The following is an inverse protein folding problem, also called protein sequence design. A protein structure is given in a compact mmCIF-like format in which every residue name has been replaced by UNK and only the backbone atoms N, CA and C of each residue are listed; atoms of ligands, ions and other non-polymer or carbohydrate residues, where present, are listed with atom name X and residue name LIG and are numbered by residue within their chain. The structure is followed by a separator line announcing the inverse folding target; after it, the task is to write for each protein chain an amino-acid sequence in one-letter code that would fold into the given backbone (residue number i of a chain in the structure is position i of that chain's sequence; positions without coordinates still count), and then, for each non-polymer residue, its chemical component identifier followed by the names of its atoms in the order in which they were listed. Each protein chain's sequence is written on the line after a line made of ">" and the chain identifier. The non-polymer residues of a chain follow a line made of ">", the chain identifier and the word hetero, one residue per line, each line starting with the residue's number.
data_IF_697871546996
#
_entry.id   IF_697871546996
#
_cell.length_a   1.000
_cell.length_b   1.000
_cell.length_c   1.000
_cell.angle_alpha   90.00
_cell.angle_beta   90.00
_cell.angle_gamma   90.00
#
_symmetry.space_group_name_H-M   'P 1'
#
loop_
_entity.id
_entity.type
_entity.pdbx_description
1 polymer ?
#
# COMPACT_ATOMS: atom_id res chain seq x y z
N UNK A 1 -23.10 -0.19 -1.24
CA UNK A 1 -22.54 -1.47 -0.06
C UNK A 1 -23.14 -2.49 -0.79
N UNK A 2 -22.33 -2.94 -1.61
CA UNK A 2 -22.58 -4.35 -2.00
C UNK A 2 -21.46 -5.38 -1.69
N UNK A 3 -22.38 -6.20 -0.71
CA UNK A 3 -21.82 -7.07 -0.32
C UNK A 3 -21.11 -8.07 -1.16
N UNK A 4 -19.82 -8.58 -1.19
CA UNK A 4 -20.16 -9.71 -1.88
C UNK A 4 -20.63 -11.41 -1.45
N UNK A 5 -21.02 -11.98 -2.62
CA UNK A 5 -21.70 -13.55 -1.87
C UNK A 5 -21.16 -14.08 -1.09
N UNK A 6 -21.26 -14.32 -0.35
CA UNK A 6 -20.66 -15.64 0.61
C UNK A 6 -21.11 -16.85 0.17
N UNK A 7 -20.22 -16.92 -0.79
CA UNK A 7 -20.42 -18.64 -1.21
C UNK A 7 -20.68 -19.62 -0.65
N UNK A 8 -21.54 -20.16 -0.31
CA UNK A 8 -22.17 -21.54 0.40
C UNK A 8 -20.83 -22.01 0.59
N UNK A 9 -20.97 -22.69 1.61
CA UNK A 9 -19.63 -23.59 2.49
C UNK A 9 -19.24 -24.49 1.52
N UNK A 10 -20.57 -24.94 0.61
CA UNK A 10 -20.07 -26.36 0.00
C UNK A 10 -19.91 -26.70 -1.56
N UNK A 11 -19.12 -25.57 -2.28
CA UNK A 11 -18.54 -25.17 -2.88
C UNK A 11 -16.99 -25.61 -3.49
N UNK A 12 -16.89 -26.40 -4.20
CA UNK A 12 -15.59 -27.01 -4.57
C UNK A 12 -15.25 -26.07 -5.94
N UNK A 13 -14.16 -25.21 -6.04
CA UNK A 13 -14.20 -24.30 -7.56
C UNK A 13 -12.56 -24.01 -7.54
N UNK A 14 -12.03 -24.24 -8.63
CA UNK A 14 -10.71 -23.43 -9.11
C UNK A 14 -11.05 -22.50 -10.23
N UNK A 15 -10.73 -21.60 -9.91
CA UNK A 15 -11.02 -19.99 -10.67
C UNK A 15 -9.85 -19.43 -11.12
N UNK A 16 -9.39 -19.19 -12.20
CA UNK A 16 -8.24 -18.03 -13.03
C UNK A 16 -8.70 -17.34 -13.28
N UNK A 17 -8.31 -16.13 -12.24
CA UNK A 17 -8.67 -14.89 -13.12
C UNK A 17 -7.31 -13.96 -13.72
N UNK A 18 -7.53 -13.35 -14.84
CA UNK A 18 -7.01 -13.00 -15.76
C UNK A 18 -7.06 -11.77 -15.78
N UNK A 19 -6.11 -10.42 -15.09
CA UNK A 19 -6.30 -8.97 -15.03
C UNK A 19 -5.61 -8.78 -15.60
N UNK A 20 -6.61 -7.95 -17.46
CA UNK A 20 -5.58 -7.85 -18.33
C UNK A 20 -4.90 -6.68 -18.35
N UNK A 21 -3.47 -6.06 -18.93
CA UNK A 21 -2.90 -4.40 -18.78
C UNK A 21 -4.13 -3.90 -19.25
N UNK A 22 -4.58 -2.52 -18.90
CA UNK A 22 -5.52 -1.70 -18.71
C UNK A 22 -6.26 -1.19 -18.14
N UNK A 23 -6.73 -2.30 -17.18
CA UNK A 23 -7.72 -2.37 -15.96
C UNK A 23 -6.71 -1.33 -15.21
N UNK A 24 -7.88 -0.18 -15.33
CA UNK A 24 -7.89 0.62 -13.85
C UNK A 24 -8.64 0.73 -13.17
N UNK A 25 -8.17 0.90 -11.58
CA UNK A 25 -8.88 0.74 -10.43
C UNK A 25 -9.05 2.19 -10.43
N UNK A 26 -9.83 2.65 -9.57
CA UNK A 26 -10.31 4.33 -9.52
C UNK A 26 -10.58 4.27 -7.89
N UNK A 27 -10.16 4.67 -6.35
CA UNK A 27 -10.62 4.86 -5.64
C UNK A 27 -10.07 6.22 -5.18
N UNK A 28 -10.97 6.78 -4.30
CA UNK A 28 -10.39 8.29 -3.21
C UNK A 28 -9.09 8.50 -3.57
N UNK A 29 -8.54 7.40 -2.67
CA UNK A 29 -7.26 7.49 -2.27
C UNK A 29 -5.55 7.08 -3.55
N UNK A 30 -6.57 6.53 -4.70
CA UNK A 30 -5.99 5.41 -5.61
C UNK A 30 -6.64 5.50 -6.99
N UNK A 31 -5.38 5.69 -7.98
CA UNK A 31 -5.83 5.79 -9.42
C UNK A 31 -4.56 5.27 -9.92
N UNK A 32 -4.93 3.93 -9.96
CA UNK A 32 -3.51 2.83 -10.55
C UNK A 32 -4.32 1.86 -11.81
N UNK A 33 -3.12 1.39 -12.35
CA UNK A 33 -3.08 0.51 -13.80
C UNK A 33 -2.81 -0.82 -12.95
N UNK A 34 -3.74 -1.92 -12.71
CA UNK A 34 -3.20 -3.15 -12.60
C UNK A 34 -3.11 -3.94 -13.87
N UNK A 35 -2.40 -5.04 -13.83
CA UNK A 35 -2.39 -6.49 -14.97
C UNK A 35 -2.23 -7.69 -13.46
N UNK A 36 -2.36 -8.91 -13.72
CA UNK A 36 -1.76 -9.58 -13.47
C UNK A 36 -2.53 -10.98 -13.87
N UNK A 37 -2.48 -12.51 -12.53
CA UNK A 37 -3.06 -13.15 -12.90
C UNK A 37 -3.06 -13.97 -11.43
N UNK A 38 -4.56 -14.31 -11.27
CA UNK A 38 -4.76 -15.00 -9.82
C UNK A 38 -5.84 -16.21 -9.70
N UNK A 39 -5.21 -17.21 -9.28
CA UNK A 39 -6.00 -18.43 -9.17
C UNK A 39 -6.28 -18.72 -7.46
N UNK A 40 -7.57 -18.91 -7.51
CA UNK A 40 -8.79 -19.12 -6.55
C UNK A 40 -9.43 -20.29 -6.09
N UNK A 41 -8.90 -21.00 -5.27
CA UNK A 41 -9.04 -22.39 -5.25
C UNK A 41 -9.54 -22.72 -3.71
N UNK A 42 -11.03 -23.74 -4.04
CA UNK A 42 -12.11 -23.36 -2.67
C UNK A 42 -12.23 -24.70 -2.73
N UNK A 43 -11.75 -25.57 -1.55
CA UNK A 43 -12.51 -26.65 -1.13
C UNK A 43 -13.85 -26.41 -0.14
N UNK A 44 -14.61 -27.40 0.09
CA UNK A 44 -15.59 -27.30 1.24
C UNK A 44 -14.93 -27.38 2.20
N UNK A 45 -15.69 -26.68 3.29
CA UNK A 45 -15.53 -26.49 4.73
C UNK A 45 -14.17 -25.35 4.55
N UNK A 46 -13.23 -25.22 4.03
CA UNK A 46 -12.36 -24.46 4.05
C UNK A 46 -12.26 -23.12 3.71
N UNK A 47 -11.54 -22.30 3.78
CA UNK A 47 -11.22 -21.01 3.32
C UNK A 47 -10.36 -20.84 1.95
N UNK A 48 -11.06 -19.82 1.06
CA UNK A 48 -10.43 -19.84 -0.34
C UNK A 48 -8.63 -19.26 -0.21
N UNK A 49 -8.12 -20.40 -0.87
CA UNK A 49 -6.77 -20.62 -1.29
C UNK A 49 -6.21 -19.67 -2.27
N UNK A 50 -5.84 -18.07 -2.33
CA UNK A 50 -5.37 -17.38 -3.30
C UNK A 50 -4.30 -17.59 -3.76
N UNK A 51 -3.91 -17.98 -4.58
CA UNK A 51 -2.37 -17.49 -5.27
C UNK A 51 -2.19 -16.63 -6.63
N UNK A 52 -0.71 -16.40 -6.79
CA UNK A 52 -0.32 -15.01 -7.88
C UNK A 52 -0.58 -13.92 -7.51
N UNK A 53 -0.33 -13.00 -8.48
CA UNK A 53 0.35 -11.90 -8.48
C UNK A 53 -0.58 -10.94 -8.96
N UNK A 54 -0.64 -9.42 -8.55
CA UNK A 54 -0.96 -8.41 -9.09
C UNK A 54 -0.23 -7.11 -9.27
N UNK A 55 0.32 -6.71 -10.64
CA UNK A 55 1.24 -6.05 -10.87
C UNK A 55 0.36 -4.62 -11.24
N UNK A 56 1.36 -3.29 -11.36
CA UNK A 56 1.07 -1.80 -11.80
C UNK A 56 2.64 -1.10 -11.81
N UNK A 57 2.40 -0.76 -12.78
CA UNK A 57 3.71 0.15 -13.31
C UNK A 57 3.32 1.26 -13.73
N UNK A 58 2.17 2.12 -13.46
CA UNK A 58 1.71 3.56 -12.96
C UNK A 58 0.19 3.93 -12.40
N UNK A 59 1.06 4.91 -11.57
CA UNK A 59 -0.53 5.44 -10.93
C UNK A 59 -0.35 6.38 -9.91
N UNK A 60 -1.15 7.04 -9.39
CA UNK A 60 -1.18 7.73 -8.26
C UNK A 60 -1.79 7.16 -7.01
N UNK A 61 -1.33 7.56 -6.04
CA UNK A 61 -1.96 7.12 -4.43
C UNK A 61 -1.53 8.37 -3.80
N UNK A 62 -2.94 8.65 -2.79
CA UNK A 62 -2.71 9.26 -1.78
C UNK A 62 -2.44 8.55 -0.45
N UNK A 63 -1.63 9.26 0.10
CA UNK A 63 -1.35 9.00 1.33
C UNK A 63 -0.88 10.44 2.31
N UNK A 64 -1.88 10.40 3.49
CA UNK A 64 -2.07 11.24 3.99
C UNK A 64 -2.02 12.60 3.83
N UNK A 65 -3.14 12.48 2.70
CA UNK A 65 -3.66 14.05 1.74
C UNK A 65 -2.30 14.52 0.68
N UNK A 66 -1.25 13.52 0.29
CA UNK A 66 -0.22 14.17 -0.16
C UNK A 66 -0.43 12.37 -1.17
N UNK A 67 0.12 13.10 -2.25
CA UNK A 67 0.14 12.04 -4.00
C UNK A 67 1.55 11.55 -3.97
N UNK A 68 1.20 10.64 -4.06
CA UNK A 68 2.28 9.60 -4.55
C UNK A 68 2.42 9.32 -5.97
N UNK A 69 3.23 9.38 -6.48
CA UNK A 69 3.29 8.89 -7.99
C UNK A 69 4.06 7.18 -8.17
N UNK A 70 3.41 6.17 -8.44
CA UNK A 70 3.67 4.95 -8.19
C UNK A 70 4.37 4.60 -9.70
N UNK A 71 5.54 4.28 -9.07
CA UNK A 71 6.67 3.71 -9.86
C UNK A 71 6.71 2.21 -10.09
N UNK A 72 6.33 1.53 -9.28
CA UNK A 72 5.93 0.45 -9.57
C UNK A 72 4.96 -0.40 -8.03
N UNK A 73 4.52 -1.39 -8.11
CA UNK A 73 3.93 -2.19 -7.22
C UNK A 73 3.58 -3.71 -7.74
N UNK A 74 3.66 -4.10 -6.68
CA UNK A 74 3.61 -6.02 -7.17
C UNK A 74 3.11 -6.53 -5.60
N UNK A 75 1.75 -7.16 -6.13
CA UNK A 75 1.34 -7.72 -4.87
C UNK A 75 1.28 -9.36 -5.15
N UNK A 76 1.71 -9.93 -3.81
CA UNK A 76 2.14 -11.67 -4.64
C UNK A 76 0.94 -12.41 -3.06
N UNK A 77 0.27 -13.20 -3.97
CA UNK A 77 -0.44 -14.18 -2.84
C UNK A 77 0.37 -15.48 -3.34
N UNK A 78 0.50 -15.80 -1.74
CA UNK A 78 1.53 -17.01 -1.84
C UNK A 78 0.50 -18.36 -1.60
N UNK A 79 -0.82 -17.76 -1.46
CA UNK A 79 -1.96 -19.03 -0.68
C UNK A 79 -1.75 -19.28 0.94
N UNK A 80 -1.27 -18.39 1.44
CA UNK A 80 -1.58 -18.39 2.88
C UNK A 80 -2.76 -17.40 3.82
N UNK A 81 -2.71 -16.25 4.29
CA UNK A 81 -4.16 -15.62 4.69
C UNK A 81 -4.19 -14.64 3.18
N UNK A 82 -5.64 -14.69 2.66
CA UNK A 82 -6.33 -13.42 1.47
C UNK A 82 -6.05 -12.42 1.85
N UNK A 83 -5.82 -12.16 3.65
CA UNK A 83 -6.05 -10.85 3.75
C UNK A 83 -4.60 -10.29 4.23
N UNK A 84 -3.70 -10.86 3.48
CA UNK A 84 -1.97 -10.83 4.15
C UNK A 84 -1.06 -11.27 2.98
N UNK A 85 -1.58 -10.71 1.80
CA UNK A 85 -0.37 -10.83 0.69
C UNK A 85 0.90 -10.12 1.08
N UNK A 86 2.30 -10.58 0.22
CA UNK A 86 3.48 -9.62 0.12
C UNK A 86 3.01 -8.30 -0.90
N UNK A 87 3.77 -7.76 -0.37
CA UNK A 87 4.00 -5.98 -0.98
C UNK A 87 5.16 -5.97 -1.24
N UNK A 88 5.45 -5.62 -2.42
CA UNK A 88 6.68 -5.13 -2.74
C UNK A 88 6.25 -3.58 -4.06
N UNK A 89 6.56 -2.27 -3.33
CA UNK A 89 5.68 -0.96 -3.80
C UNK A 89 7.01 0.27 -3.80
N UNK A 90 7.35 0.62 -4.80
CA UNK A 90 8.01 2.18 -4.82
C UNK A 90 7.21 3.16 -5.31
N UNK A 91 7.28 4.17 -4.63
CA UNK A 91 6.45 5.31 -5.18
C UNK A 91 7.38 6.30 -4.74
N UNK A 92 6.92 7.86 -5.69
CA UNK A 92 7.65 9.27 -5.12
C UNK A 92 6.96 9.57 -5.33
N UNK A 93 7.02 11.23 -4.21
CA UNK A 93 6.99 12.40 -4.40
C UNK A 93 7.80 13.43 -4.47
N UNK A 94 7.59 14.38 -5.07
CA UNK A 94 8.03 15.24 -5.73
C UNK A 94 8.04 17.08 -4.74
N UNK A 95 8.60 16.98 -4.07
CA UNK A 95 8.63 18.49 -3.01
C UNK A 95 9.72 19.53 -3.37
N UNK A 96 9.95 20.34 -4.38
CA UNK A 96 11.23 20.97 -4.66
C UNK A 96 12.00 21.50 -3.44
N UNK A 97 13.09 21.63 -3.85
CA UNK A 97 14.36 20.71 -4.67
C UNK A 97 14.22 19.27 -4.43
N UNK A 98 13.64 18.86 -3.76
CA UNK A 98 13.28 17.40 -3.03
C UNK A 98 12.56 16.42 -3.82
N UNK A 99 13.40 15.41 -4.35
CA UNK A 99 12.32 14.34 -4.75
C UNK A 99 12.48 13.00 -3.48
N UNK A 100 11.07 12.62 -2.94
CA UNK A 100 11.05 11.51 -2.22
C UNK A 100 11.02 10.37 -2.98
N UNK A 101 11.30 9.22 -2.41
CA UNK A 101 11.40 8.08 -2.90
C UNK A 101 10.79 6.85 -1.30
N UNK A 102 9.58 6.70 -1.82
CA UNK A 102 8.89 5.28 -0.54
C UNK A 102 8.78 4.10 -0.99
N UNK A 103 9.89 3.42 -0.09
CA UNK A 103 9.26 1.90 -0.99
C UNK A 103 9.19 1.29 0.76
N UNK A 104 7.80 0.15 -0.06
CA UNK A 104 7.19 -0.57 1.22
C UNK A 104 7.07 -1.79 0.72
N UNK A 105 7.55 -2.80 1.74
CA UNK A 105 7.71 -4.55 1.45
C UNK A 105 7.07 -4.95 2.26
N UNK A 106 7.31 -6.76 2.90
CA UNK A 106 7.14 -6.95 3.66
C UNK A 106 5.54 -7.92 3.08
N UNK A 107 4.55 -7.86 4.53
CA UNK A 107 3.04 -7.75 4.12
C UNK A 107 2.26 -6.98 4.25
N UNK A 108 0.88 -7.61 4.17
CA UNK A 108 -0.17 -6.09 4.69
C UNK A 108 -0.13 -5.81 5.78
N UNK A 109 0.10 -6.92 7.00
CA UNK A 109 0.02 -7.05 8.16
C UNK A 109 1.15 -6.29 8.93
N UNK A 110 2.29 -6.61 8.27
CA UNK A 110 3.12 -6.24 8.76
C UNK A 110 4.33 -5.17 7.24
N UNK A 111 3.97 -4.07 6.86
CA UNK A 111 4.99 -3.39 6.25
C UNK A 111 6.49 -3.21 6.70
N UNK A 112 7.01 -2.69 5.66
CA UNK A 112 8.46 -2.46 5.71
C UNK A 112 8.30 -1.05 5.02
N UNK A 113 8.81 0.26 5.89
CA UNK A 113 8.49 1.55 4.67
C UNK A 113 10.14 2.11 4.99
N UNK A 114 10.37 2.06 3.77
CA UNK A 114 11.86 2.70 3.84
C UNK A 114 11.75 3.68 2.96
N UNK A 115 12.13 5.15 3.65
CA UNK A 115 12.25 6.10 2.66
C UNK A 115 13.27 6.97 1.87
N UNK A 116 14.07 7.18 1.37
CA UNK A 116 14.95 7.65 0.74
C UNK A 116 14.73 9.32 -0.19
N UNK A 117 15.76 10.36 -0.22
CA UNK A 117 15.91 11.54 -1.11
C UNK A 117 16.88 11.87 -1.75
N UNK A 118 16.55 12.57 -2.99
CA UNK A 118 17.36 13.25 -3.48
C UNK A 118 17.06 15.00 -3.87
N UNK A 119 17.93 15.93 -3.41
CA UNK A 119 19.51 15.23 -2.89
C UNK A 119 19.18 14.82 -1.90
N UNK A 120 20.34 14.29 -0.96
CA UNK A 120 19.85 13.09 -0.09
C UNK A 120 19.77 13.87 1.11
N UNK A 121 18.98 13.15 2.72
CA UNK A 121 18.28 13.63 3.66
C UNK A 121 18.66 12.64 4.56
N UNK A 122 18.41 13.05 6.13
CA UNK A 122 18.44 12.36 7.18
C UNK A 122 17.32 12.22 7.11
N UNK A 123 16.54 10.76 7.84
CA UNK A 123 14.88 10.18 7.82
C UNK A 123 13.86 11.46 8.68
N UNK A 124 14.29 12.28 9.40
CA UNK A 124 13.50 12.85 10.42
C UNK A 124 13.52 13.98 9.04
N UNK A 125 14.53 14.65 7.91
CA UNK A 125 14.38 15.66 7.43
C UNK A 125 13.50 15.37 5.91
N UNK A 126 13.58 13.86 5.86
CA UNK A 126 12.53 13.47 4.62
C UNK A 126 10.89 13.97 5.40
N UNK A 127 10.86 12.98 6.57
CA UNK A 127 9.10 13.38 7.26
C UNK A 127 9.21 14.30 7.58
N UNK A 128 10.11 15.21 7.84
CA UNK A 128 9.32 17.13 7.72
C UNK A 128 9.58 17.18 6.28
N UNK A 129 9.80 17.42 5.59
CA UNK A 129 10.33 17.93 3.86
C UNK A 129 8.22 17.58 3.60
N UNK A 130 8.16 16.25 3.67
CA UNK A 130 6.88 14.98 4.04
C UNK A 130 5.51 16.22 4.19
N UNK A 131 6.08 16.32 5.75
CA UNK A 131 4.97 16.83 6.66
C UNK A 131 4.87 18.64 6.54
N UNK A 132 5.17 19.24 6.40
CA UNK A 132 5.68 20.80 6.10
C UNK A 132 6.01 21.21 5.00
N UNK A 133 7.11 20.79 4.25
CA UNK A 133 7.71 20.97 3.02
C UNK A 133 9.01 21.60 3.04
N UNK A 134 9.58 21.40 4.37
CA UNK A 134 10.83 21.95 4.53
C UNK A 134 11.87 20.94 5.81
N UNK A 135 13.04 21.22 5.76
CA UNK A 135 13.80 20.47 6.86
C UNK A 135 13.59 21.04 8.14
N UNK A 136 13.81 19.74 9.20
CA UNK A 136 13.26 19.50 10.41
C UNK A 136 14.36 20.97 10.65
N UNK A 137 15.40 21.21 10.62
CA UNK A 137 16.19 22.25 10.80
C UNK A 137 15.21 23.49 10.59
N UNK A 138 14.73 24.05 10.14
CA UNK A 138 13.40 25.15 9.63
C UNK A 138 12.36 24.92 10.20
N UNK A 139 12.01 24.12 11.04
CA UNK A 139 10.88 24.31 11.82
C UNK A 139 10.52 24.82 13.05
N UNK A 140 9.52 25.01 13.59
CA UNK A 140 8.84 25.68 14.71
C UNK A 140 8.87 24.88 15.88
N UNK A 141 8.75 25.15 16.90
CA UNK A 141 8.56 24.46 18.36
C UNK A 141 7.80 23.54 18.24
N UNK A 142 6.33 23.85 17.55
CA UNK A 142 5.30 23.39 17.64
C UNK A 142 5.15 22.35 16.54
N UNK A 143 5.69 22.70 15.38
CA UNK A 143 6.41 21.95 14.07
C UNK A 143 6.64 20.73 14.53
N UNK A 144 8.04 20.84 15.03
CA UNK A 144 8.90 19.91 15.90
C UNK A 144 8.33 18.39 16.53
N UNK A 145 7.36 19.36 17.63
CA UNK A 145 6.73 18.68 18.57
C UNK A 145 6.04 17.32 17.57
N UNK A 146 5.16 17.95 16.41
CA UNK A 146 4.23 17.20 15.48
C UNK A 146 4.96 16.00 14.71
N UNK A 147 6.28 16.53 14.47
CA UNK A 147 7.02 15.97 13.94
C UNK A 147 7.86 14.48 14.42
N UNK A 148 7.69 14.59 15.81
CA UNK A 148 8.39 13.96 16.79
C UNK A 148 7.31 12.65 17.07
N UNK A 149 6.10 13.36 17.02
CA UNK A 149 4.98 12.52 17.65
C UNK A 149 4.69 11.38 15.94
N UNK A 150 4.71 12.03 15.07
CA UNK A 150 3.96 11.37 13.90
C UNK A 150 5.61 10.42 13.62
N UNK A 151 6.68 10.51 13.99
CA UNK A 151 7.90 9.58 13.66
C UNK A 151 7.62 8.28 14.55
N UNK A 152 7.18 8.44 15.62
CA UNK A 152 6.50 8.01 17.05
C UNK A 152 5.98 6.83 16.10
N UNK A 153 4.81 7.37 15.48
CA UNK A 153 3.67 6.98 15.09
C UNK A 153 4.08 5.71 13.86
N UNK A 154 5.12 6.17 12.89
CA UNK A 154 5.40 5.40 12.06
C UNK A 154 6.35 4.43 12.05
N UNK A 155 7.60 4.43 13.20
CA UNK A 155 7.94 3.46 14.16
C UNK A 155 7.54 2.19 14.97
N UNK A 156 6.06 2.33 15.34
CA UNK A 156 5.31 1.91 16.40
C UNK A 156 3.75 0.88 15.37
N UNK A 157 4.40 1.03 14.17
CA UNK A 157 3.79 0.19 13.30
C UNK A 157 1.86 0.50 13.07
N UNK A 158 1.93 1.94 13.05
CA UNK A 158 0.60 2.22 13.00
C UNK A 158 1.10 2.70 11.50
N UNK A 159 1.92 2.59 10.55
CA UNK A 159 2.04 2.36 8.84
C UNK A 159 1.51 1.59 8.66
N UNK A 160 1.63 0.21 8.89
CA UNK A 160 1.11 -0.99 9.00
C UNK A 160 -0.33 -0.93 9.15
N UNK A 161 -0.85 -0.36 9.91
CA UNK A 161 -2.60 -0.08 9.79
C UNK A 161 -3.07 0.62 9.21
N UNK A 162 -2.10 1.53 8.50
CA UNK A 162 -3.03 2.82 7.46
C UNK A 162 -2.34 2.19 5.73
N UNK A 163 -1.59 1.60 5.96
CA UNK A 163 -1.68 0.72 4.78
C UNK A 163 -2.27 -0.72 4.42
N UNK A 164 -2.54 -1.05 5.73
CA UNK A 164 -3.38 -2.23 5.63
C UNK A 164 -4.66 -1.83 5.57
N UNK A 165 -5.23 -1.39 6.25
CA UNK A 165 -6.41 -0.48 5.75
C UNK A 165 -6.83 0.15 4.13
N UNK A 166 -5.83 0.78 3.64
CA UNK A 166 -5.92 1.11 2.35
C UNK A 166 -6.05 -0.11 1.61
N UNK A 167 -5.12 -0.94 1.69
CA UNK A 167 -4.86 -2.35 0.86
C UNK A 167 -6.50 -2.86 0.77
N UNK A 168 -6.97 -3.63 2.33
CA UNK A 168 -8.12 -4.11 2.67
C UNK A 168 -9.35 -3.11 2.13
N UNK A 169 -9.34 -1.41 2.12
CA UNK A 169 -10.37 -1.09 1.31
C UNK A 169 -10.29 -1.13 -0.44
N UNK A 170 -9.30 -1.30 -0.81
CA UNK A 170 -9.03 -1.43 -1.93
C UNK A 170 -9.45 -2.72 -2.80
N UNK A 171 -9.45 -3.87 -1.96
CA UNK A 171 -9.38 -5.16 -2.33
C UNK A 171 -10.74 -5.67 -1.60
N UNK A 172 -11.63 -4.80 -1.10
CA UNK A 172 -13.09 -4.89 -0.88
C UNK A 172 -12.95 -5.97 0.66
N UNK A 173 -12.14 -6.32 1.30
CA UNK A 173 -11.93 -7.32 2.61
C UNK A 173 -12.32 -7.14 3.59
N UNK A 174 -12.81 -5.99 3.76
CA UNK A 174 -13.58 -5.66 4.74
C UNK A 174 -15.06 -6.79 5.35
N UNK A 175 -14.60 -6.71 6.54
CA UNK A 175 -15.46 -8.11 7.22
C UNK A 175 -16.73 -7.59 7.65
#
# INVERSE_FOLDING_TARGET
>A
MRRLPTLPRRIRGDVKLVIKRGTRIRHPMADVNVFGELRIRQKPGSEPIVTGRVESVRGVVEIQGREFRLESAVVTFGGGAVDDPRLDVVASHRRAPYRIEARISGTVKEPTLALASDPPLEQADILSVLLFGRPATELDEGEQTTLQQQALELTSGYAASVLGQAVSEALGLER
#
